data_IF_143301439669
#
_entry.id   IF_143301439669
#
_cell.length_a   1.000
_cell.length_b   1.000
_cell.length_c   1.000
_cell.angle_alpha   90.00
_cell.angle_beta   90.00
_cell.angle_gamma   90.00
#
_symmetry.space_group_name_H-M   'P 1'
#
loop_
_entity.id
_entity.type
_entity.pdbx_description
1 polymer ?
#
# COMPACT_ATOMS: atom_id res chain seq x y z
N UNK A 1 35.82 7.77 20.38
CA UNK A 1 34.77 7.88 19.60
C UNK A 1 34.32 6.80 19.46
N UNK A 2 33.59 5.85 20.66
CA UNK A 2 33.04 5.11 20.82
C UNK A 2 31.94 4.78 20.07
N UNK A 3 32.21 3.35 19.40
CA UNK A 3 31.88 2.53 18.28
C UNK A 3 30.24 2.51 18.19
N UNK A 4 29.30 2.87 17.30
CA UNK A 4 28.22 2.67 17.75
C UNK A 4 27.59 1.42 16.82
N UNK A 5 28.32 0.65 17.56
CA UNK A 5 27.80 -1.25 16.93
C UNK A 5 26.29 -1.34 17.35
N UNK A 6 25.90 -0.97 18.49
CA UNK A 6 25.11 -1.10 18.56
C UNK A 6 23.62 -0.05 17.69
N UNK A 7 23.88 0.70 17.40
CA UNK A 7 23.27 1.95 16.44
C UNK A 7 23.04 0.76 15.01
N UNK A 8 24.03 0.40 14.37
CA UNK A 8 24.23 -0.07 13.12
C UNK A 8 23.32 -1.34 13.34
N UNK A 9 23.17 -2.18 14.69
CA UNK A 9 22.25 -2.90 14.21
C UNK A 9 20.66 -2.95 14.71
N UNK A 10 20.83 -1.99 15.81
CA UNK A 10 19.28 -1.51 15.24
C UNK A 10 18.96 -0.63 14.03
N UNK A 11 19.38 -0.06 13.31
CA UNK A 11 18.98 0.70 12.22
C UNK A 11 18.77 -0.65 10.62
N UNK A 12 19.67 -1.48 11.12
CA UNK A 12 19.48 -2.30 9.98
C UNK A 12 17.92 -3.56 10.91
N UNK A 13 17.60 -3.79 11.83
CA UNK A 13 16.48 -4.45 11.77
C UNK A 13 15.51 -3.29 11.99
N UNK A 14 15.79 -2.30 11.36
CA UNK A 14 14.07 -1.43 11.58
C UNK A 14 14.49 -0.96 9.95
N UNK A 15 15.64 -1.58 9.45
CA UNK A 15 15.57 -1.56 7.70
C UNK A 15 15.10 -2.13 7.03
N UNK A 16 15.34 -3.85 7.65
CA UNK A 16 14.48 -4.77 7.19
C UNK A 16 12.67 -4.98 7.70
N UNK A 17 12.69 -4.54 8.63
CA UNK A 17 11.14 -4.04 9.31
C UNK A 17 10.31 -3.11 7.81
N UNK A 18 11.65 -2.21 7.68
CA UNK A 18 10.49 -1.04 7.07
C UNK A 18 10.62 -1.63 5.65
N UNK A 19 11.42 -2.75 5.02
CA UNK A 19 11.48 -3.51 3.86
C UNK A 19 10.71 -4.16 3.64
N UNK A 20 9.83 -5.23 5.11
CA UNK A 20 8.95 -6.18 4.91
C UNK A 20 7.47 -5.15 5.14
N UNK A 21 7.64 -4.10 5.25
CA UNK A 21 6.70 -3.07 5.74
C UNK A 21 6.51 -2.65 3.82
N UNK A 22 6.91 -2.15 3.60
CA UNK A 22 7.29 -1.50 2.29
C UNK A 22 6.45 -2.85 0.97
N UNK A 23 6.93 -3.75 1.21
CA UNK A 23 6.53 -5.09 0.42
C UNK A 23 5.07 -5.25 0.97
N UNK A 24 4.64 -5.44 2.30
CA UNK A 24 3.10 -5.45 2.46
C UNK A 24 2.34 -4.58 2.02
N UNK A 25 2.89 -2.93 2.03
CA UNK A 25 2.20 -2.16 0.53
C UNK A 25 2.27 -2.17 -0.72
N UNK A 26 3.01 -2.88 -0.93
CA UNK A 26 3.18 -3.18 -2.54
C UNK A 26 2.11 -3.97 -2.59
N UNK A 27 2.25 -5.38 -1.52
CA UNK A 27 0.99 -6.20 -1.90
C UNK A 27 0.52 -5.95 -1.84
N UNK A 28 -0.68 -5.05 -0.85
CA UNK A 28 -1.98 -4.32 -0.53
C UNK A 28 -2.28 -3.80 -2.20
N UNK A 29 -1.38 -2.51 -2.61
CA UNK A 29 -1.47 -1.70 -3.90
C UNK A 29 -1.84 -3.25 -4.94
N UNK A 30 -1.03 -3.95 -5.19
CA UNK A 30 -1.29 -4.93 -5.88
C UNK A 30 -2.61 -6.20 -5.73
N UNK A 31 -2.91 -5.92 -4.73
CA UNK A 31 -4.08 -6.79 -4.72
C UNK A 31 -5.72 -6.04 -4.55
N UNK A 32 -5.62 -4.41 -4.41
CA UNK A 32 -6.38 -3.78 -4.62
C UNK A 32 -6.73 -3.36 -6.51
N UNK A 33 -5.37 -3.29 -6.82
CA UNK A 33 -5.02 -3.23 -8.46
C UNK A 33 -5.64 -4.64 -8.90
N UNK A 34 -5.63 -5.76 -8.62
CA UNK A 34 -5.80 -6.99 -9.29
C UNK A 34 -7.44 -7.09 -9.13
N UNK A 35 -7.57 -6.82 -7.65
CA UNK A 35 -8.96 -7.19 -6.60
C UNK A 35 -10.16 -6.00 -7.88
N UNK A 36 -9.72 -4.98 -8.07
CA UNK A 36 -10.62 -4.08 -8.91
C UNK A 36 -10.73 -4.30 -10.05
N UNK A 37 -9.73 -4.48 -10.80
CA UNK A 37 -9.23 -4.90 -12.43
C UNK A 37 -9.96 -6.00 -13.01
N UNK A 38 -9.85 -7.14 -12.44
CA UNK A 38 -9.95 -8.20 -12.10
C UNK A 38 -12.03 -8.60 -12.14
N UNK A 39 -11.95 -8.33 -10.65
CA UNK A 39 -13.49 -8.73 -9.93
C UNK A 39 -14.13 -6.97 -10.30
N UNK A 40 -13.74 -6.20 -10.34
CA UNK A 40 -14.66 -4.48 -10.52
C UNK A 40 -14.65 -4.12 -11.54
N UNK A 41 -15.15 -4.87 -12.84
CA UNK A 41 -15.33 -4.56 -14.04
C UNK A 41 -14.13 -3.56 -14.22
N UNK A 42 -13.08 -2.30 -13.58
CA UNK A 42 -12.61 -1.52 -13.77
C UNK A 42 -11.68 -1.95 -14.75
N UNK A 43 -11.92 -0.88 -15.81
CA UNK A 43 -10.82 -0.95 -17.23
C UNK A 43 -9.53 -0.20 -16.91
N UNK A 44 -9.64 0.17 -16.01
CA UNK A 44 -7.90 0.70 -15.32
C UNK A 44 -7.47 0.43 -14.20
N UNK A 45 -6.60 -0.34 -13.64
CA UNK A 45 -6.38 -1.31 -12.40
C UNK A 45 -5.57 0.06 -11.78
N UNK A 46 -5.52 1.08 -12.26
CA UNK A 46 -4.58 2.22 -11.83
C UNK A 46 -5.47 3.37 -10.81
N UNK A 47 -6.95 3.33 -11.92
CA UNK A 47 -8.19 4.24 -10.93
C UNK A 47 -8.55 3.86 -9.49
N UNK A 48 -8.18 2.19 -9.21
CA UNK A 48 -8.37 2.18 -7.70
C UNK A 48 -7.42 3.05 -7.09
N UNK A 49 -6.66 3.71 -7.26
CA UNK A 49 -5.08 4.91 -6.82
C UNK A 49 -5.68 5.93 -6.29
N UNK A 50 -6.90 6.51 -7.39
CA UNK A 50 -7.30 7.88 -7.59
C UNK A 50 -8.38 7.85 -6.29
N UNK A 51 -8.45 9.21 -5.62
CA UNK A 51 -9.44 9.43 -4.34
C UNK A 51 -10.18 9.57 -4.95
N UNK A 52 -10.95 10.23 -6.22
CA UNK A 52 -12.39 10.23 -7.12
C UNK A 52 -12.67 8.99 -6.99
N UNK A 53 -12.22 8.00 -7.50
CA UNK A 53 -12.86 6.53 -7.27
C UNK A 53 -13.35 6.16 -6.02
N UNK A 54 -12.89 6.58 -5.02
CA UNK A 54 -12.79 6.53 -3.93
C UNK A 54 -14.06 7.27 -3.31
N UNK A 55 -14.14 8.05 -3.32
CA UNK A 55 -15.59 9.15 -3.10
C UNK A 55 -17.02 8.38 -4.37
N UNK A 56 -16.42 7.86 -5.09
CA UNK A 56 -17.67 7.24 -6.25
C UNK A 56 -18.24 5.95 -5.36
N UNK A 57 -17.23 5.22 -5.27
CA UNK A 57 -17.38 4.42 -4.44
C UNK A 57 -18.47 4.39 -2.87
N UNK A 58 -17.89 5.39 -2.11
CA UNK A 58 -18.26 5.94 -1.25
C UNK A 58 -19.56 6.37 -1.47
N UNK A 59 -20.07 7.07 -2.64
CA UNK A 59 -21.67 7.56 -2.79
C UNK A 59 -22.46 6.55 -2.95
N UNK A 60 -21.90 5.59 -3.83
CA UNK A 60 -22.80 4.33 -4.34
C UNK A 60 -23.32 3.67 -2.82
N UNK A 61 -21.96 3.42 -1.67
CA UNK A 61 -22.79 3.03 -0.38
C UNK A 61 -23.50 3.79 0.21
N UNK A 62 -23.52 5.58 0.16
CA UNK A 62 -24.06 6.59 0.98
C UNK A 62 -25.11 6.71 0.39
N UNK A 63 -25.68 6.20 -0.82
CA UNK A 63 -26.72 6.51 -1.51
C UNK A 63 -27.05 7.88 -1.99
N UNK A 64 -26.15 8.98 -2.54
CA UNK A 64 -26.06 10.22 -2.97
C UNK A 64 -25.46 10.06 -4.56
#
# INVERSE_FOLDING_TARGET
MMKNKNLRYVLRRLLLIFIVLLLGFLALGIGLMVGYGILGKGQDPWAILSPAKWQELISKFTGN
#
